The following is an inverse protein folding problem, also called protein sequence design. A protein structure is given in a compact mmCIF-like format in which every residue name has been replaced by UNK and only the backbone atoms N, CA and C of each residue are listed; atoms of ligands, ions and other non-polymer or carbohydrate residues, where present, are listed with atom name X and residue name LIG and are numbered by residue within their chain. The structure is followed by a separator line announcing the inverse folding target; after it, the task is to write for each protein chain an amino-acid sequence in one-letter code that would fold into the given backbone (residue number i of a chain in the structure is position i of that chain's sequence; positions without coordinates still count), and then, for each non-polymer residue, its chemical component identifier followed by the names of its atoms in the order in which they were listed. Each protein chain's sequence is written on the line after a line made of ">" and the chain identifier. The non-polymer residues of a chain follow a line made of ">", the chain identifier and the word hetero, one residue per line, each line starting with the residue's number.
data_IF_568044007417
#
_entry.id   IF_568044007417
#
_cell.length_a   1.000
_cell.length_b   1.000
_cell.length_c   1.000
_cell.angle_alpha   90.00
_cell.angle_beta   90.00
_cell.angle_gamma   90.00
#
_symmetry.space_group_name_H-M   'P 1'
#
loop_
_entity.id
_entity.type
_entity.pdbx_description
1 polymer ?
#
# COMPACT_ATOMS: atom_id res chain seq x y z
N UNK A 1 -13.71 -0.71 -14.05
CA UNK A 1 -13.04 0.27 -13.38
C UNK A 1 -13.20 0.28 -11.98
N UNK A 2 -12.12 -0.32 -11.66
CA UNK A 2 -12.06 -0.82 -10.41
C UNK A 2 -11.78 0.72 -9.35
N UNK A 3 -12.87 0.86 -8.64
CA UNK A 3 -12.56 2.01 -7.11
C UNK A 3 -11.96 1.27 -6.16
N UNK A 4 -11.21 2.13 -5.39
CA UNK A 4 -11.02 2.00 -3.32
C UNK A 4 -11.96 2.86 -2.98
N UNK A 5 -12.84 2.39 -1.98
CA UNK A 5 -13.51 3.17 -1.20
C UNK A 5 -12.47 3.45 0.55
N UNK A 6 -11.85 4.04 0.47
CA UNK A 6 -11.29 4.59 1.54
C UNK A 6 -11.75 4.53 2.80
N UNK A 7 -13.36 4.74 3.15
CA UNK A 7 -13.97 4.38 4.20
C UNK A 7 -13.61 2.74 4.91
N UNK A 8 -13.81 1.88 3.76
CA UNK A 8 -14.21 0.29 3.88
C UNK A 8 -12.39 0.28 4.09
N UNK A 9 -11.18 0.94 3.81
CA UNK A 9 -10.17 0.45 3.82
C UNK A 9 -9.53 1.45 5.67
N UNK A 10 -10.28 2.30 6.42
CA UNK A 10 -10.16 2.35 7.38
C UNK A 10 -10.87 1.82 8.46
N UNK A 11 -12.30 1.57 7.67
CA UNK A 11 -12.64 0.70 8.87
C UNK A 11 -12.30 -0.52 8.88
N UNK A 12 -11.57 -1.53 7.83
CA UNK A 12 -10.86 -2.49 7.59
C UNK A 12 -9.74 -2.42 8.68
N UNK A 13 -9.00 -0.96 8.74
CA UNK A 13 -7.69 -0.90 9.72
C UNK A 13 -8.06 -1.16 10.89
N UNK A 14 -9.26 -0.26 11.31
CA UNK A 14 -9.67 -0.16 12.47
C UNK A 14 -10.14 -1.59 13.36
N UNK A 15 -10.76 -2.74 12.45
CA UNK A 15 -11.09 -3.91 13.18
C UNK A 15 -9.67 -4.80 13.43
N UNK A 16 -8.85 -4.89 12.41
CA UNK A 16 -7.87 -5.22 12.74
C UNK A 16 -6.94 -4.87 13.95
N UNK A 17 -6.72 -3.45 14.26
CA UNK A 17 -6.42 -2.77 15.51
C UNK A 17 -6.75 -3.50 16.76
N UNK A 18 -8.76 -3.37 16.47
CA UNK A 18 -9.22 -4.04 17.57
C UNK A 18 -9.25 -5.20 18.07
N UNK A 19 -8.64 -6.12 16.93
CA UNK A 19 -8.25 -7.42 17.36
C UNK A 19 -7.14 -7.87 17.93
N UNK A 20 -5.72 -6.91 17.75
CA UNK A 20 -4.72 -7.05 18.63
C UNK A 20 -4.71 -6.50 19.47
N UNK A 21 -5.36 -5.36 20.09
CA UNK A 21 -5.70 -5.14 21.22
C UNK A 21 -6.68 -5.96 22.18
N UNK A 22 -7.09 -7.11 21.71
CA UNK A 22 -8.13 -7.94 22.43
C UNK A 22 -7.06 -9.16 22.87
N UNK A 23 -6.24 -9.25 21.73
CA UNK A 23 -5.84 -10.44 21.53
C UNK A 23 -4.21 -10.09 22.44
N UNK A 24 -4.04 -9.31 23.14
CA UNK A 24 -2.76 -9.64 24.09
C UNK A 24 -2.93 -10.44 25.19
N UNK A 25 -1.82 -10.85 25.42
CA UNK A 25 -1.50 -12.07 26.25
C UNK A 25 -0.05 -11.31 27.34
N UNK A 26 -0.33 -11.28 28.47
CA UNK A 26 0.51 -11.18 29.47
C UNK A 26 1.68 -12.14 29.66
N UNK A 27 2.57 -11.98 30.02
CA UNK A 27 3.34 -13.18 30.28
C UNK A 27 3.85 -13.53 31.36
N UNK A 28 3.73 -14.48 32.13
CA UNK A 28 3.65 -15.27 33.72
C UNK A 28 4.79 -14.59 34.25
N UNK A 29 6.51 -14.17 33.37
CA UNK A 29 7.86 -13.82 34.22
C UNK A 29 7.58 -12.70 33.84
N UNK A 30 6.98 -11.30 33.48
CA UNK A 30 7.02 -10.45 33.34
C UNK A 30 6.43 -9.55 31.82
N UNK A 31 6.21 -8.23 32.05
CA UNK A 31 5.42 -7.99 30.19
C UNK A 31 4.64 -8.74 29.33
N UNK A 32 4.27 -8.60 28.53
CA UNK A 32 4.17 -9.55 27.81
C UNK A 32 3.43 -8.84 26.15
N UNK A 33 2.88 -10.00 25.54
CA UNK A 33 2.90 -9.53 24.00
C UNK A 33 2.04 -10.59 22.96
N UNK A 34 2.09 -10.82 21.98
CA UNK A 34 1.69 -11.16 21.09
C UNK A 34 1.96 -12.64 20.68
N UNK A 35 1.35 -14.18 20.10
CA UNK A 35 1.76 -14.66 19.90
C UNK A 35 1.68 -14.80 18.37
N UNK A 36 1.65 -16.01 17.62
CA UNK A 36 1.51 -16.17 15.84
C UNK A 36 -0.18 -16.69 15.93
N UNK A 37 -0.11 -17.31 16.88
CA UNK A 37 -1.87 -17.85 16.86
C UNK A 37 -2.19 -16.89 17.80
N UNK A 38 -3.12 -15.71 17.47
CA UNK A 38 -3.50 -14.49 18.41
C UNK A 38 -3.94 -14.99 19.60
N UNK A 39 -4.71 -16.22 19.61
CA UNK A 39 -5.74 -16.24 21.03
C UNK A 39 -4.63 -17.23 22.08
N UNK A 40 -3.59 -17.86 21.68
CA UNK A 40 -2.58 -19.07 22.45
C UNK A 40 -1.64 -18.28 22.98
N UNK A 41 -1.78 -18.10 24.60
CA UNK A 41 -0.52 -17.55 25.35
C UNK A 41 0.32 -18.84 25.01
N UNK A 42 1.86 -19.20 25.55
CA UNK A 42 2.43 -17.62 25.80
C UNK A 42 2.94 -16.53 24.66
N UNK A 43 3.21 -15.22 24.72
CA UNK A 43 3.48 -14.42 24.02
C UNK A 43 4.99 -15.03 22.85
N UNK A 44 4.89 -14.68 21.83
CA UNK A 44 6.67 -14.72 21.02
C UNK A 44 7.20 -13.65 20.54
N UNK A 45 8.30 -13.32 20.52
CA UNK A 45 9.12 -12.05 20.02
C UNK A 45 8.73 -11.66 18.81
N UNK A 46 8.43 -12.21 17.59
CA UNK A 46 8.45 -12.52 16.31
C UNK A 46 6.97 -11.40 16.30
N UNK A 47 6.10 -12.68 16.78
CA UNK A 47 4.94 -12.10 16.92
C UNK A 47 5.01 -10.60 17.60
N UNK A 48 5.18 -10.44 18.66
CA UNK A 48 5.11 -9.12 19.17
C UNK A 48 5.75 -8.12 18.89
N UNK A 49 6.77 -8.30 18.12
CA UNK A 49 7.21 -7.38 17.08
C UNK A 49 6.79 -6.81 15.67
N UNK A 50 5.81 -7.89 15.45
CA UNK A 50 4.51 -7.70 14.10
C UNK A 50 3.63 -6.99 14.63
N UNK A 51 3.12 -7.38 15.90
CA UNK A 51 1.94 -6.22 16.07
C UNK A 51 2.65 -4.70 16.38
N UNK A 52 3.56 -4.74 16.88
CA UNK A 52 3.52 -3.37 17.51
C UNK A 52 4.15 -2.82 16.07
N UNK A 53 4.50 -2.89 15.19
CA UNK A 53 4.47 -2.77 13.96
C UNK A 53 3.56 -2.38 13.14
N UNK A 54 2.47 -3.18 13.26
CA UNK A 54 0.75 -3.15 12.96
C UNK A 54 0.44 -1.91 13.28
N UNK A 55 0.17 -1.70 15.05
CA UNK A 55 -0.18 -0.37 15.47
C UNK A 55 0.71 0.92 14.90
N UNK A 56 1.90 0.75 14.57
CA UNK A 56 2.14 2.05 14.13
C UNK A 56 2.06 2.14 12.62
N UNK A 57 1.74 1.21 11.73
CA UNK A 57 1.71 1.24 10.55
C UNK A 57 -0.01 2.57 10.12
N UNK A 58 -0.70 1.75 11.32
CA UNK A 58 -2.14 2.24 11.61
C UNK A 58 -2.39 3.60 11.75
N UNK A 59 -0.96 4.28 12.19
CA UNK A 59 -0.90 5.46 13.30
C UNK A 59 -1.45 5.44 14.73
N UNK A 60 -1.45 4.32 15.15
CA UNK A 60 -1.99 4.04 16.18
C UNK A 60 -0.70 3.71 17.22
N UNK A 61 -1.20 4.52 18.54
CA UNK A 61 -0.24 4.12 19.66
C UNK A 61 -0.18 2.90 20.26
N UNK A 62 0.34 2.11 20.01
CA UNK A 62 0.55 0.71 20.99
C UNK A 62 0.05 0.67 22.30
N UNK A 63 -0.84 0.04 22.92
CA UNK A 63 -1.38 0.25 24.64
C UNK A 63 -0.90 0.01 25.12
N UNK A 64 0.05 -1.16 24.80
CA UNK A 64 0.98 -1.98 26.19
C UNK A 64 2.54 -2.01 25.71
N UNK A 65 2.81 -0.87 24.65
CA UNK A 65 4.02 -0.58 24.64
C UNK A 65 5.30 -1.04 25.25
N UNK A 66 5.31 -0.50 26.69
CA UNK A 66 6.07 -0.09 27.73
C UNK A 66 6.57 -2.18 28.53
N UNK A 67 5.15 -2.71 28.32
CA UNK A 67 5.24 -4.31 28.75
C UNK A 67 5.53 -5.06 27.66
N UNK A 68 5.20 -4.61 26.41
CA UNK A 68 6.38 -5.18 24.92
C UNK A 68 7.27 -5.45 25.17
N UNK A 69 7.75 -4.19 25.00
CA UNK A 69 9.09 -3.92 25.08
C UNK A 69 10.13 -4.53 26.39
N UNK A 70 9.34 -4.52 27.60
CA UNK A 70 10.18 -5.17 28.73
C UNK A 70 9.81 -6.94 28.46
N UNK A 71 9.09 -7.04 28.24
CA UNK A 71 9.02 -8.89 27.53
C UNK A 71 10.11 -9.28 26.25
N UNK A 72 10.07 -8.44 25.18
CA UNK A 72 11.05 -8.48 23.99
C UNK A 72 13.20 -8.11 24.65
N UNK A 73 12.92 -7.38 25.61
CA UNK A 73 13.96 -7.10 26.43
C UNK A 73 14.85 -8.58 27.18
N UNK A 74 13.87 -9.12 28.05
CA UNK A 74 13.65 -10.45 28.93
C UNK A 74 14.25 -11.15 28.07
N UNK A 75 13.87 -11.71 26.47
CA UNK A 75 14.26 -12.57 26.13
C UNK A 75 15.22 -12.69 24.51
N UNK A 76 15.75 -11.10 24.97
CA UNK A 76 17.13 -10.81 24.14
C UNK A 76 18.41 -11.55 24.83
N UNK A 77 18.77 -12.38 24.46
CA UNK A 77 19.62 -12.97 24.97
C UNK A 77 21.18 -12.36 24.98
N UNK A 78 22.20 -13.02 26.11
CA UNK A 78 22.79 -12.06 26.49
C UNK A 78 24.05 -13.25 26.83
N UNK A 79 25.56 -13.05 26.19
CA UNK A 79 26.40 -14.44 25.53
C UNK A 79 27.45 -13.58 25.70
N UNK A 80 29.05 -14.26 26.08
CA UNK A 80 29.97 -13.54 25.10
C UNK A 80 30.12 -13.89 23.99
N UNK A 81 29.50 -14.62 23.00
CA UNK A 81 29.55 -15.53 21.60
C UNK A 81 28.89 -14.67 20.97
N UNK A 82 29.23 -13.71 20.13
CA UNK A 82 28.36 -12.61 19.41
C UNK A 82 27.44 -13.25 18.19
N UNK A 83 27.64 -14.72 17.82
CA UNK A 83 26.95 -15.31 16.70
C UNK A 83 25.86 -15.77 17.81
N UNK A 84 25.49 -15.32 18.98
CA UNK A 84 24.26 -15.92 19.83
C UNK A 84 23.99 -14.58 20.34
N UNK A 85 24.33 -13.40 21.22
CA UNK A 85 24.63 -12.26 21.72
C UNK A 85 23.82 -11.66 21.05
N UNK A 86 23.03 -11.31 21.80
CA UNK A 86 21.90 -9.35 21.16
C UNK A 86 20.60 -10.44 20.43
N UNK A 87 20.40 -11.51 19.72
CA UNK A 87 19.44 -12.03 18.72
C UNK A 87 18.61 -13.03 19.66
N UNK A 88 17.17 -12.76 19.05
CA UNK A 88 15.69 -13.64 19.61
C UNK A 88 15.67 -14.78 19.07
N UNK A 89 14.93 -15.86 20.04
CA UNK A 89 14.44 -17.22 19.53
C UNK A 89 13.29 -16.60 19.14
N UNK A 90 12.76 -18.24 18.27
CA UNK A 90 11.01 -17.85 17.99
C UNK A 90 10.79 -19.30 19.09
N UNK A 91 9.37 -19.38 19.73
CA UNK A 91 8.86 -20.44 20.57
C UNK A 91 9.37 -21.89 20.47
N UNK A 92 9.73 -22.36 18.97
CA UNK A 92 10.11 -23.33 18.30
C UNK A 92 11.51 -23.38 18.10
N UNK A 93 12.46 -22.44 18.51
CA UNK A 93 14.03 -22.53 17.54
C UNK A 93 14.63 -23.32 19.44
N UNK A 94 13.65 -23.30 20.43
CA UNK A 94 14.55 -24.26 21.38
C UNK A 94 15.80 -22.81 22.00
N UNK A 95 15.04 -21.65 22.39
CA UNK A 95 16.20 -20.85 22.35
C UNK A 95 17.38 -20.53 21.93
N UNK A 96 17.61 -20.47 20.73
CA UNK A 96 18.54 -20.68 19.72
C UNK A 96 18.23 -19.19 18.99
N UNK A 97 19.17 -18.17 18.83
CA UNK A 97 18.42 -16.92 18.19
C UNK A 97 18.51 -17.20 16.78
N UNK A 98 17.43 -16.74 15.97
CA UNK A 98 17.41 -16.79 14.49
C UNK A 98 16.96 -15.53 13.55
N UNK A 99 17.17 -15.76 12.37
CA UNK A 99 17.36 -14.30 11.81
C UNK A 99 15.86 -13.75 11.56
N UNK A 100 14.70 -14.91 11.77
CA UNK A 100 12.95 -14.97 11.58
C UNK A 100 12.82 -14.31 12.84
N UNK A 101 12.71 -14.46 14.04
CA UNK A 101 13.33 -13.38 15.01
C UNK A 101 13.69 -12.37 15.35
N UNK A 102 14.78 -12.11 15.08
CA UNK A 102 15.80 -10.98 15.13
C UNK A 102 15.67 -9.53 14.32
N UNK A 103 15.69 -10.33 13.11
CA UNK A 103 15.63 -8.84 12.03
C UNK A 103 13.74 -8.95 12.26
N UNK A 104 12.94 -9.11 12.80
CA UNK A 104 11.61 -8.39 12.76
C UNK A 104 11.47 -7.80 14.39
N UNK A 105 12.21 -7.78 15.33
CA UNK A 105 12.95 -6.95 16.62
C UNK A 105 13.75 -5.87 16.14
N UNK A 106 14.68 -6.26 15.45
CA UNK A 106 15.17 -4.75 15.25
C UNK A 106 14.57 -3.71 14.44
N UNK A 107 14.10 -4.48 13.13
CA UNK A 107 13.06 -3.14 12.67
C UNK A 107 11.85 -2.65 13.51
N UNK A 108 11.20 -3.49 14.26
CA UNK A 108 10.34 -3.15 15.11
C UNK A 108 11.24 -1.37 16.06
N UNK A 109 11.89 -1.93 16.40
CA UNK A 109 12.97 -1.14 17.78
C UNK A 109 13.57 -0.10 16.95
N UNK A 110 13.93 0.20 15.52
CA UNK A 110 14.45 1.41 14.85
C UNK A 110 12.84 1.94 14.40
N UNK A 111 11.80 1.43 13.71
CA UNK A 111 10.78 1.65 12.88
C UNK A 111 10.32 2.74 13.68
N UNK A 112 10.04 1.84 15.17
CA UNK A 112 9.34 2.53 16.58
C UNK A 112 9.91 3.68 17.30
N UNK A 113 11.43 3.75 17.00
CA UNK A 113 12.57 4.95 17.85
C UNK A 113 12.67 4.23 18.80
N UNK A 114 12.59 2.98 19.70
CA UNK A 114 12.72 2.62 21.28
C UNK A 114 13.46 2.75 21.83
N UNK A 115 14.60 3.37 21.53
CA UNK A 115 15.94 2.75 21.76
C UNK A 115 16.31 3.78 22.99
N UNK A 116 15.63 4.41 23.29
CA UNK A 116 15.60 5.41 24.48
C UNK A 116 14.69 5.00 25.95
N UNK A 117 13.92 4.35 25.22
CA UNK A 117 12.95 3.94 26.55
C UNK A 117 13.25 2.63 27.41
N UNK A 118 13.33 2.99 28.71
CA UNK A 118 13.51 2.06 29.72
C UNK A 118 13.41 0.38 29.47
N UNK A 119 12.69 0.15 29.29
CA UNK A 119 11.83 -0.74 28.85
C UNK A 119 12.77 -1.75 27.39
N UNK A 120 13.38 -0.83 26.92
CA UNK A 120 13.63 -1.29 25.16
C UNK A 120 15.25 -2.32 25.66
N UNK A 121 15.08 -3.37 24.33
CA UNK A 121 16.46 -4.03 23.90
C UNK A 121 17.72 -3.49 23.24
N UNK A 122 18.36 -3.96 23.74
CA UNK A 122 19.67 -3.00 23.17
C UNK A 122 19.47 -3.31 21.18
N UNK A 123 19.42 -2.30 20.97
CA UNK A 123 19.16 -2.54 19.52
C UNK A 123 20.21 -2.50 18.83
N UNK A 124 21.52 -2.13 19.38
CA UNK A 124 23.08 -1.90 19.02
C UNK A 124 23.07 -3.40 18.52
N UNK A 125 23.40 -4.63 20.03
CA UNK A 125 23.55 -5.72 20.25
C UNK A 125 22.87 -6.90 18.83
N UNK A 126 21.74 -6.52 18.89
CA UNK A 126 20.90 -7.22 18.00
C UNK A 126 21.50 -6.89 16.30
N UNK A 127 21.54 -5.70 15.83
CA UNK A 127 22.52 -5.17 14.64
C UNK A 127 23.50 -5.62 14.57
N UNK A 128 24.43 -5.99 15.62
CA UNK A 128 25.76 -6.86 15.33
C UNK A 128 25.35 -7.99 15.14
N UNK A 129 24.76 -9.14 15.95
CA UNK A 129 24.20 -9.89 15.51
C UNK A 129 23.85 -10.44 14.02
N UNK A 130 22.97 -9.75 13.89
CA UNK A 130 22.49 -9.54 11.76
C UNK A 130 23.35 -10.00 11.54
N UNK A 131 24.95 -8.88 11.47
CA UNK A 131 25.95 -8.78 10.81
C UNK A 131 26.91 -9.89 10.72
N UNK A 132 26.97 -10.67 11.67
CA UNK A 132 27.71 -12.29 11.96
C UNK A 132 27.08 -13.25 11.99
N UNK A 133 25.71 -13.39 11.61
CA UNK A 133 24.95 -14.23 10.82
C UNK A 133 24.28 -14.43 9.40
N UNK A 134 25.10 -13.15 8.70
CA UNK A 134 24.79 -13.55 7.44
C UNK A 134 25.85 -14.74 6.52
N UNK A 135 25.72 -15.24 5.67
CA UNK A 135 26.13 -16.08 4.46
C UNK A 135 27.87 -15.52 4.04
N UNK A 136 28.35 -16.25 3.33
CA UNK A 136 29.97 -15.76 2.66
C UNK A 136 29.04 -14.98 1.36
N UNK A 137 27.88 -15.66 1.10
CA UNK A 137 27.47 -14.98 -0.39
C UNK A 137 26.88 -13.38 -0.06
N UNK A 138 26.68 -13.24 0.93
CA UNK A 138 25.45 -12.20 1.35
C UNK A 138 24.19 -12.19 1.95
N UNK A 139 24.12 -13.32 1.79
CA UNK A 139 22.64 -13.42 2.17
C UNK A 139 22.35 -14.14 3.15
N UNK A 140 20.97 -14.36 3.78
CA UNK A 140 21.14 -14.88 5.71
C UNK A 140 20.07 -16.59 5.54
N UNK A 141 20.86 -16.90 6.16
CA UNK A 141 19.31 -18.62 6.42
C UNK A 141 18.88 -17.97 7.89
N UNK A 142 18.55 -18.87 8.26
CA UNK A 142 17.88 -18.96 9.56
C UNK A 142 18.86 -18.87 10.76
N UNK A 143 19.98 -19.16 10.52
CA UNK A 143 21.66 -19.49 11.11
C UNK A 143 22.69 -18.78 10.47
N UNK A 144 23.62 -18.64 11.07
CA UNK A 144 24.80 -18.40 10.28
C UNK A 144 25.14 -19.81 9.91
N UNK A 145 25.97 -20.33 8.55
CA UNK A 145 25.88 -21.82 8.05
C UNK A 145 25.14 -22.47 7.02
N UNK A 146 23.65 -21.55 7.45
CA UNK A 146 22.12 -22.36 6.93
C UNK A 146 22.36 -21.44 5.56
N UNK A 147 22.18 -22.38 4.41
CA UNK A 147 21.68 -21.73 3.23
C UNK A 147 20.91 -20.64 3.11
N UNK A 148 21.29 -19.24 2.34
CA UNK A 148 20.09 -17.86 2.62
C UNK A 148 19.28 -18.41 1.80
N UNK A 149 17.60 -17.79 1.86
CA UNK A 149 16.19 -17.47 1.37
C UNK A 149 16.52 -16.30 1.33
N UNK A 150 15.64 -15.58 0.00
CA UNK A 150 15.02 -14.51 0.13
C UNK A 150 14.56 -14.33 0.99
N UNK A 151 13.11 -14.68 1.38
CA UNK A 151 12.42 -13.97 3.12
C UNK A 151 13.44 -13.88 3.97
N UNK A 152 14.37 -14.40 4.25
CA UNK A 152 15.10 -14.09 5.09
C UNK A 152 16.32 -12.88 5.37
N UNK A 153 16.54 -13.37 3.79
CA UNK A 153 18.09 -11.80 3.52
C UNK A 153 17.12 -10.70 3.18
N UNK A 154 15.59 -10.92 2.76
CA UNK A 154 14.95 -9.64 2.83
C UNK A 154 14.45 -9.26 4.21
N UNK A 155 14.21 -9.93 5.00
CA UNK A 155 14.33 -9.50 6.57
C UNK A 155 15.25 -8.94 7.22
N UNK A 156 16.33 -9.40 6.61
CA UNK A 156 17.74 -9.31 7.39
C UNK A 156 18.12 -7.60 7.01
N UNK A 157 18.20 -7.56 5.47
CA UNK A 157 17.96 -6.19 4.78
C UNK A 157 16.88 -4.89 5.57
N UNK A 158 15.82 -4.89 5.57
CA UNK A 158 15.19 -4.47 5.93
C UNK A 158 14.60 -3.97 7.29
N UNK A 159 15.54 -4.78 8.29
CA UNK A 159 16.21 -4.28 9.74
C UNK A 159 16.97 -3.65 9.73
N UNK A 160 17.87 -4.42 8.98
CA UNK A 160 19.02 -3.34 8.83
C UNK A 160 19.08 -2.08 8.09
N UNK A 161 18.84 -2.05 7.10
CA UNK A 161 18.16 -0.53 6.88
C UNK A 161 17.54 0.56 7.62
N UNK A 162 16.67 0.06 8.64
CA UNK A 162 15.67 0.69 9.45
C UNK A 162 17.07 1.24 10.77
N UNK A 163 17.63 0.47 11.31
CA UNK A 163 18.80 0.46 12.56
C UNK A 163 19.93 0.80 12.29
N UNK A 164 20.30 0.60 10.72
CA UNK A 164 22.09 0.78 10.45
C UNK A 164 22.17 0.81 9.21
N UNK A 165 21.60 1.90 8.10
CA UNK A 165 21.35 1.92 6.99
C UNK A 165 22.48 2.61 6.36
N UNK A 166 24.11 2.47 6.62
CA UNK A 166 24.99 2.26 6.53
C UNK A 166 25.84 1.03 6.62
N UNK A 167 25.25 0.15 7.14
CA UNK A 167 25.98 -1.55 7.39
C UNK A 167 26.34 -1.67 6.14
N UNK A 168 27.76 -2.40 5.61
CA UNK A 168 28.03 -3.06 4.36
C UNK A 168 27.38 -4.39 4.38
N UNK A 169 26.95 -5.17 5.33
CA UNK A 169 25.92 -6.34 4.97
C UNK A 169 24.53 -5.61 4.24
N UNK A 170 24.48 -4.97 4.33
CA UNK A 170 23.13 -4.14 3.44
C UNK A 170 23.62 -4.54 1.53
N UNK A 171 24.66 -3.71 1.37
CA UNK A 171 25.31 -4.22 0.49
C UNK A 171 25.36 -5.43 -0.08
N UNK A 172 25.64 -6.35 0.47
CA UNK A 172 26.08 -7.72 0.07
C UNK A 172 25.01 -8.48 0.26
N UNK A 173 24.05 -8.15 1.09
CA UNK A 173 22.70 -8.77 0.68
C UNK A 173 21.59 -8.27 -0.68
N UNK A 174 21.97 -6.98 -0.61
CA UNK A 174 21.27 -6.67 -1.83
C UNK A 174 21.59 -7.29 -2.97
N UNK A 175 23.29 -7.51 -3.30
CA UNK A 175 24.39 -7.85 -4.31
C UNK A 175 23.43 -9.52 -4.10
N UNK A 176 23.46 -9.80 -3.32
CA UNK A 176 22.77 -11.44 -3.26
C UNK A 176 20.88 -11.60 -4.15
N UNK A 177 20.63 -10.42 -4.22
CA UNK A 177 19.00 -10.40 -4.47
C UNK A 177 19.20 -10.20 -5.80
N UNK A 178 20.33 -9.15 -5.91
CA UNK A 178 20.64 -8.55 -8.02
C UNK A 178 21.13 -9.98 -8.58
N UNK A 179 22.06 -10.67 -8.15
CA UNK A 179 22.55 -11.82 -8.77
C UNK A 179 21.57 -12.75 -9.83
N UNK A 180 21.94 -12.58 -10.88
CA UNK A 180 20.76 -12.64 -12.41
C UNK A 180 21.18 -14.09 -12.05
N UNK A 181 22.19 -15.04 -11.86
CA UNK A 181 22.63 -16.07 -11.54
C UNK A 181 21.96 -16.85 -11.22
N UNK A 182 21.12 -15.95 -9.90
CA UNK A 182 20.08 -16.96 -8.49
C UNK A 182 19.10 -16.52 -8.91
N UNK A 183 18.67 -15.62 -9.68
CA UNK A 183 17.19 -14.77 -9.53
C UNK A 183 17.26 -14.36 -11.35
N UNK A 184 17.03 -15.53 -12.47
CA UNK A 184 17.30 -14.98 -13.94
C UNK A 184 15.97 -13.87 -14.11
N UNK A 185 14.81 -14.36 -13.11
CA UNK A 185 13.12 -13.52 -14.04
C UNK A 185 13.14 -13.04 -12.92
N UNK A 186 12.57 -13.69 -11.61
CA UNK A 186 12.05 -13.16 -10.78
C UNK A 186 12.29 -14.17 -9.48
N UNK A 187 11.91 -13.86 -8.31
CA UNK A 187 12.21 -14.54 -6.81
C UNK A 187 11.51 -15.69 -6.54
N UNK A 188 11.96 -16.85 -6.32
CA UNK A 188 11.97 -17.85 -5.70
C UNK A 188 11.74 -17.93 -3.94
N UNK A 189 11.54 -18.91 -3.00
CA UNK A 189 12.21 -19.30 -1.89
C UNK A 189 13.67 -19.34 -1.47
N UNK A 190 14.21 -20.12 -2.32
CA UNK A 190 15.53 -20.53 -2.27
C UNK A 190 16.44 -19.54 -4.00
N UNK A 191 17.49 -19.51 -3.75
CA UNK A 191 17.98 -19.07 -4.99
C UNK A 191 18.42 -20.07 -5.85
N UNK A 192 18.73 -19.90 -7.38
CA UNK A 192 18.66 -20.91 -8.37
C UNK A 192 17.77 -21.06 -9.21
N UNK A 193 17.01 -22.89 -9.40
CA UNK A 193 16.38 -23.39 -10.13
C UNK A 193 14.88 -23.33 -9.58
N UNK A 194 14.77 -22.60 -8.44
CA UNK A 194 13.10 -22.46 -8.12
C UNK A 194 12.35 -21.81 -9.04
N UNK A 195 11.08 -22.33 -8.98
CA UNK A 195 10.19 -21.07 -9.77
C UNK A 195 10.29 -19.84 -8.69
N UNK A 196 10.18 -18.99 -9.76
CA UNK A 196 9.66 -17.65 -8.60
C UNK A 196 8.08 -17.46 -8.28
N UNK A 197 8.03 -16.71 -6.69
CA UNK A 197 6.56 -16.98 -6.10
C UNK A 197 6.86 -15.31 -5.99
N UNK A 198 4.95 -14.87 -6.45
CA UNK A 198 4.46 -13.81 -5.92
C UNK A 198 4.89 -13.45 -4.41
N UNK A 199 4.64 -13.66 -3.48
CA UNK A 199 5.14 -13.90 -2.30
C UNK A 199 6.29 -12.99 -2.41
N UNK A 200 7.26 -13.64 -2.69
CA UNK A 200 9.31 -13.86 -2.60
C UNK A 200 9.37 -12.58 -3.25
N UNK A 201 9.08 -12.52 -4.40
CA UNK A 201 9.01 -11.03 -5.35
C UNK A 201 8.76 -10.24 -4.99
N UNK A 202 7.18 -10.08 -4.77
CA UNK A 202 7.02 -8.77 -4.19
C UNK A 202 7.07 -8.64 -2.80
N UNK A 203 7.94 -9.28 -1.87
CA UNK A 203 9.16 -9.32 -0.77
C UNK A 203 10.57 -8.29 -1.13
N UNK A 204 10.72 -9.14 -2.25
CA UNK A 204 12.31 -8.94 -3.03
C UNK A 204 12.14 -7.24 -3.46
N UNK A 205 11.57 -7.11 -3.75
CA UNK A 205 11.34 -5.62 -4.69
C UNK A 205 10.74 -4.33 -3.46
N UNK A 206 9.80 -4.88 -2.74
CA UNK A 206 9.75 -3.97 -1.47
C UNK A 206 11.15 -3.84 -1.07
N UNK A 207 12.18 -4.71 -0.74
CA UNK A 207 13.07 -5.21 0.01
C UNK A 207 14.48 -3.76 -0.62
N UNK A 208 14.39 -3.91 -1.97
CA UNK A 208 15.09 -3.35 -2.75
C UNK A 208 14.80 -1.83 -2.61
N UNK A 209 13.63 -1.33 -2.99
CA UNK A 209 13.30 -0.01 -2.69
C UNK A 209 13.31 0.64 -1.58
N UNK A 210 13.63 0.12 0.02
CA UNK A 210 13.69 0.36 0.97
C UNK A 210 14.95 0.41 0.79
N UNK A 211 15.71 -0.66 0.75
CA UNK A 211 17.32 -0.07 0.27
C UNK A 211 17.78 0.70 -0.43
N UNK A 212 17.08 1.89 -1.07
CA UNK A 212 17.25 3.07 -2.28
C UNK A 212 17.39 2.84 -3.60
N UNK A 213 16.81 1.88 -4.39
CA UNK A 213 17.00 1.09 -5.13
C UNK A 213 15.81 2.18 -6.39
N UNK A 214 16.17 1.92 -7.11
CA UNK A 214 14.96 3.21 -8.45
C UNK A 214 14.39 1.72 -9.14
N UNK A 215 12.84 1.90 -8.68
CA UNK A 215 12.03 1.47 -9.35
C UNK A 215 11.65 1.30 -11.05
N UNK A 216 12.36 2.38 -11.23
CA UNK A 216 12.66 2.69 -12.98
C UNK A 216 13.80 2.19 -13.69
N UNK A 217 14.34 1.37 -12.66
CA UNK A 217 15.56 0.53 -13.18
C UNK A 217 15.00 -0.27 -14.00
N UNK A 218 15.48 -0.66 -15.42
CA UNK A 218 14.82 -1.51 -16.44
C UNK A 218 14.78 -3.06 -15.85
N UNK A 219 16.21 -3.72 -14.65
CA UNK A 219 15.82 -4.95 -14.69
C UNK A 219 14.61 -5.06 -13.53
N UNK A 220 14.56 -3.88 -12.51
CA UNK A 220 13.62 -3.58 -11.23
C UNK A 220 12.13 -3.45 -12.04
N UNK A 221 12.13 -2.65 -13.17
CA UNK A 221 10.91 -2.47 -13.68
C UNK A 221 10.59 -4.02 -14.25
N UNK A 222 10.75 -4.35 -15.12
CA UNK A 222 10.43 -6.29 -15.57
C UNK A 222 10.12 -7.03 -14.37
N UNK A 223 10.88 -6.36 -13.42
CA UNK A 223 10.18 -7.86 -12.62
C UNK A 223 8.65 -6.85 -11.41
N UNK A 224 8.71 -5.88 -11.58
CA UNK A 224 7.56 -5.62 -11.23
C UNK A 224 6.31 -5.69 -12.21
N UNK A 225 6.45 -5.89 -13.18
CA UNK A 225 5.71 -5.91 -14.73
C UNK A 225 5.44 -7.97 -14.75
N UNK A 226 6.30 -7.92 -14.00
CA UNK A 226 6.09 -10.26 -13.91
C UNK A 226 4.93 -10.23 -12.57
N UNK A 227 5.24 -9.57 -11.76
CA UNK A 227 4.50 -9.74 -10.54
C UNK A 227 3.39 -8.77 -10.99
N UNK A 228 2.98 -7.86 -11.61
CA UNK A 228 1.85 -7.48 -11.97
C UNK A 228 0.81 -8.55 -13.04
N UNK A 229 1.62 -9.34 -13.59
CA UNK A 229 0.83 -10.14 -14.63
C UNK A 229 1.01 -11.65 -13.73
N UNK A 230 1.40 -11.61 -12.45
CA UNK A 230 1.13 -13.04 -12.10
C UNK A 230 0.60 -13.02 -10.81
N UNK A 231 0.22 -12.45 -10.70
CA UNK A 231 -0.36 -11.92 -8.94
C UNK A 231 -2.06 -12.17 -8.85
N UNK A 232 -2.62 -13.05 -8.46
CA UNK A 232 -4.51 -13.46 -8.11
C UNK A 232 -5.26 -12.70 -7.43
N UNK A 233 -5.73 -11.84 -7.98
CA UNK A 233 -6.58 -10.59 -7.20
C UNK A 233 -7.77 -11.06 -6.40
N UNK A 234 -8.08 -12.69 -6.97
CA UNK A 234 -9.12 -13.66 -6.15
C UNK A 234 -9.17 -14.12 -5.09
N UNK A 235 -7.49 -14.79 -4.70
CA UNK A 235 -7.75 -15.28 -3.16
C UNK A 235 -5.98 -14.22 -2.60
N UNK A 236 -6.58 -14.67 -1.09
CA UNK A 236 -5.81 -13.73 -0.40
C UNK A 236 -3.70 -14.57 -0.51
N UNK A 237 -3.57 -15.63 -0.90
CA UNK A 237 -2.95 -16.66 -0.62
C UNK A 237 -2.61 -16.96 -2.07
N UNK A 238 -0.98 -17.63 -2.55
CA UNK A 238 -0.84 -18.08 -3.82
C UNK A 238 -0.97 -19.66 -3.14
N UNK A 239 -2.59 -20.27 -3.99
CA UNK A 239 -2.56 -21.71 -3.42
C UNK A 239 -1.73 -22.29 -3.90
N UNK A 240 -0.88 -22.54 -4.91
CA UNK A 240 0.40 -23.39 -4.81
C UNK A 240 1.39 -23.45 -4.53
N UNK A 241 1.49 -22.23 -3.63
CA UNK A 241 2.74 -22.05 -3.50
C UNK A 241 2.37 -21.09 -2.33
N UNK A 242 1.26 -21.82 -1.26
CA UNK A 242 1.05 -20.91 0.00
C UNK A 242 1.74 -21.16 1.01
N UNK A 243 2.68 -22.33 1.10
CA UNK A 243 2.97 -22.88 2.70
C UNK A 243 4.19 -22.88 1.71
N UNK A 244 5.51 -22.64 2.96
CA UNK A 244 7.02 -23.20 2.62
C UNK A 244 7.63 -23.63 4.28
N UNK A 245 7.44 -24.96 4.03
CA UNK A 245 7.66 -26.22 4.85
C UNK A 245 9.32 -26.52 4.46
N UNK A 246 10.13 -25.86 5.57
CA UNK A 246 12.10 -26.06 5.29
C UNK A 246 12.29 -27.25 6.94
N UNK A 247 13.22 -27.71 6.16
CA UNK A 247 14.21 -28.27 8.04
C UNK A 247 15.44 -27.40 7.48
N UNK A 248 15.24 -27.12 8.79
CA UNK A 248 17.16 -26.35 8.77
C UNK A 248 17.95 -27.04 10.21
N UNK A 249 19.09 -27.51 9.32
CA UNK A 249 19.80 -28.27 9.72
C UNK A 249 20.85 -27.09 9.98
N UNK A 250 21.46 -28.02 11.33
CA UNK A 250 22.20 -26.78 12.47
C UNK A 250 23.20 -27.93 12.54
N UNK A 251 24.25 -27.64 12.67
CA UNK A 251 25.62 -28.14 12.87
C UNK A 251 26.18 -27.97 14.25
N UNK A 252 26.32 -28.82 15.39
CA UNK A 252 26.64 -28.43 16.65
C UNK A 252 28.05 -28.96 16.79
N UNK A 253 28.48 -29.31 17.87
CA UNK A 253 29.75 -30.15 18.06
C UNK A 253 29.30 -31.54 18.51
N UNK A 254 28.19 -32.26 18.51
CA UNK A 254 27.55 -33.58 18.29
C UNK A 254 26.99 -33.73 17.12
N UNK A 255 27.26 -33.37 16.58
CA UNK A 255 26.67 -34.09 15.28
C UNK A 255 25.86 -32.98 14.71
N UNK A 256 24.68 -33.03 14.00
CA UNK A 256 23.08 -32.09 13.10
C UNK A 256 21.97 -32.22 14.21
N UNK A 257 21.78 -31.03 14.79
CA UNK A 257 20.29 -30.92 14.98
C UNK A 257 19.63 -30.30 13.62
N UNK A 258 18.17 -31.22 14.04
CA UNK A 258 17.32 -30.87 12.50
C UNK A 258 16.40 -29.91 13.71
N UNK A 259 16.14 -28.98 13.02
CA UNK A 259 14.96 -28.13 13.62
C UNK A 259 13.81 -27.33 12.55
N UNK A 260 12.54 -27.74 12.56
CA UNK A 260 11.81 -27.93 11.69
C UNK A 260 10.55 -26.35 12.56
N UNK A 261 11.28 -25.39 12.06
CA UNK A 261 10.13 -24.53 11.91
C UNK A 261 8.79 -24.83 11.64
N UNK A 262 7.50 -24.17 12.32
CA UNK A 262 6.43 -24.18 11.81
C UNK A 262 6.34 -23.30 10.02
N UNK A 263 5.09 -24.51 9.45
CA UNK A 263 5.12 -23.93 8.05
C UNK A 263 5.29 -22.05 7.91
N UNK A 264 5.56 -21.75 7.01
CA UNK A 264 5.21 -19.90 7.32
C UNK A 264 4.25 -19.54 5.78
N UNK A 265 3.41 -19.26 5.91
CA UNK A 265 1.96 -18.73 5.44
C UNK A 265 2.14 -17.35 4.47
N UNK A 266 2.57 -17.62 3.36
CA UNK A 266 2.13 -16.22 2.65
C UNK A 266 1.28 -16.05 1.70
N UNK A 267 0.62 -15.01 2.31
CA UNK A 267 -0.78 -14.33 2.29
C UNK A 267 -0.10 -13.15 1.08
N UNK A 268 -0.04 -13.76 -0.16
CA UNK A 268 0.82 -13.13 -1.59
C UNK A 268 0.03 -11.92 -1.76
N UNK A 269 -1.43 -11.94 -1.58
CA UNK A 269 -2.20 -10.90 -2.37
C UNK A 269 -1.75 -9.61 -1.46
N UNK A 270 -2.19 -9.79 -0.42
CA UNK A 270 -1.71 -8.00 0.23
C UNK A 270 -0.21 -7.62 0.03
N UNK A 271 1.03 -9.04 0.45
CA UNK A 271 2.28 -8.26 -0.11
C UNK A 271 2.65 -8.23 -1.17
N UNK A 272 2.12 -8.69 -2.25
CA UNK A 272 2.13 -8.69 -3.63
C UNK A 272 1.60 -6.87 -4.06
N UNK A 273 0.44 -6.51 -3.60
CA UNK A 273 -0.41 -5.25 -3.70
C UNK A 273 0.42 -4.16 -3.12
N UNK A 274 1.13 -4.38 -2.20
CA UNK A 274 2.15 -3.10 -1.26
C UNK A 274 3.40 -2.99 -2.34
N UNK A 275 4.06 -3.96 -2.92
CA UNK A 275 5.21 -3.64 -3.78
C UNK A 275 4.78 -2.74 -5.08
N UNK A 276 3.17 -3.52 -5.42
CA UNK A 276 2.71 -2.84 -6.10
C UNK A 276 2.38 -1.05 -6.22
N UNK A 277 1.67 -1.07 -5.48
CA UNK A 277 1.51 0.72 -4.95
C UNK A 277 3.33 1.60 -5.11
N UNK A 278 3.95 0.90 -5.29
CA UNK A 278 5.13 1.13 -5.70
C UNK A 278 5.84 1.07 -7.37
N UNK A 279 4.98 0.57 -8.15
CA UNK A 279 5.18 0.06 -9.09
C UNK A 279 5.78 0.89 -10.35
N UNK A 280 6.85 1.29 -10.54
CA UNK A 280 6.88 2.31 -11.59
C UNK A 280 6.14 2.94 -12.53
N UNK A 281 5.17 2.39 -12.89
CA UNK A 281 4.05 2.60 -13.95
C UNK A 281 2.73 2.33 -12.99
N UNK A 282 2.64 2.90 -11.85
CA UNK A 282 1.27 2.44 -10.70
C UNK A 282 -0.01 2.71 -11.60
N UNK A 283 0.12 4.43 -11.66
CA UNK A 283 -0.91 5.00 -12.67
C UNK A 283 -1.40 4.43 -14.02
N UNK A 284 -0.61 3.44 -14.35
CA UNK A 284 -1.41 2.48 -15.86
C UNK A 284 -2.52 2.25 -15.46
N UNK A 285 -3.80 2.22 -16.09
CA UNK A 285 -4.96 1.39 -15.84
C UNK A 285 -5.06 -0.02 -15.78
N UNK A 286 -4.34 -0.44 -16.05
CA UNK A 286 -4.04 -2.35 -15.92
C UNK A 286 -3.46 -2.44 -15.05
N UNK A 287 -2.24 -1.54 -14.13
CA UNK A 287 -1.56 -2.36 -12.62
C UNK A 287 -2.53 -1.17 -11.78
N UNK A 288 -3.08 -0.21 -11.68
CA UNK A 288 -4.62 0.66 -11.17
C UNK A 288 -5.52 -0.48 -10.55
N UNK A 289 -6.28 -1.15 -11.78
CA UNK A 289 -7.18 -2.01 -11.57
C UNK A 289 -7.10 -2.79 -10.71
N UNK A 290 -5.71 -3.68 -10.88
CA UNK A 290 -4.92 -4.86 -10.31
C UNK A 290 -4.98 -4.47 -8.70
N UNK A 291 -4.27 -3.27 -8.45
CA UNK A 291 -4.15 -2.68 -7.43
C UNK A 291 -5.50 -2.06 -6.58
N UNK A 292 -6.91 -1.98 -6.97
CA UNK A 292 -8.00 -1.61 -6.77
C UNK A 292 -9.02 -2.59 -6.23
N UNK A 293 -8.68 -3.84 -7.57
CA UNK A 293 -9.19 -5.50 -7.25
C UNK A 293 -8.39 -5.84 -6.45
N UNK A 294 -6.95 -6.41 -5.69
CA UNK A 294 -6.57 -6.39 -4.28
C UNK A 294 -6.78 -6.12 -3.45
N UNK A 295 -7.04 -4.60 -3.09
CA UNK A 295 -7.47 -3.91 -2.16
C UNK A 295 -9.36 -4.39 -1.31
N UNK A 296 -10.35 -4.54 -2.80
CA UNK A 296 -11.33 -4.84 -2.73
C UNK A 296 -11.53 -6.18 -1.96
N UNK A 297 -10.57 -7.34 -2.88
CA UNK A 297 -10.97 -8.46 -2.56
C UNK A 297 -10.19 -8.60 -0.46
N UNK A 298 -8.94 -8.16 -0.42
CA UNK A 298 -8.86 -8.04 1.35
C UNK A 298 -9.86 -7.45 1.94
N UNK A 299 -10.14 -6.14 1.47
CA UNK A 299 -11.61 -5.64 2.60
C UNK A 299 -12.52 -6.37 2.79
N UNK A 300 -13.42 -6.97 1.25
CA UNK A 300 -14.31 -7.81 1.51
C UNK A 300 -14.15 -9.24 2.04
N UNK A 301 -12.86 -9.84 2.20
CA UNK A 301 -12.82 -11.28 3.05
C UNK A 301 -12.13 -11.30 3.92
N UNK A 302 -12.22 -9.27 4.31
CA UNK A 302 -12.24 -9.55 6.15
C UNK A 302 -13.19 -10.37 7.04
N UNK A 303 -12.76 -11.00 7.99
CA UNK A 303 -13.79 -11.71 9.10
C UNK A 303 -13.93 -10.09 9.78
N UNK A 304 -15.55 -10.77 10.57
CA UNK A 304 -16.17 -9.45 11.62
C UNK A 304 -15.17 -9.43 12.71
N UNK A 305 -14.20 -10.04 13.32
CA UNK A 305 -13.56 -9.88 14.31
C UNK A 305 -12.16 -9.34 13.95
N UNK A 306 -12.24 -8.97 12.32
CA UNK A 306 -11.30 -7.92 12.14
C UNK A 306 -9.66 -9.17 11.50
N UNK A 307 -9.64 -10.02 11.39
CA UNK A 307 -8.76 -11.28 11.14
C UNK A 307 -9.28 -11.75 9.31
N UNK A 308 -8.25 -12.26 9.15
CA UNK A 308 -8.76 -13.22 7.26
C UNK A 308 -8.80 -14.23 7.99
N UNK A 309 -9.25 -14.81 6.88
CA UNK A 309 -9.60 -16.60 6.96
C UNK A 309 -8.50 -17.15 6.42
N UNK A 310 -8.08 -17.83 7.34
CA UNK A 310 -6.58 -18.85 7.34
C UNK A 310 -7.17 -20.35 6.69
N UNK A 311 -6.97 -20.61 5.72
CA UNK A 311 -7.05 -22.34 5.09
C UNK A 311 -6.79 -23.28 5.81
N UNK A 312 -5.73 -23.10 6.21
CA UNK A 312 -5.10 -24.37 7.18
C UNK A 312 -5.76 -24.68 8.64
N UNK A 313 -5.80 -23.75 9.19
CA UNK A 313 -6.34 -24.37 10.68
C UNK A 313 -7.82 -22.56 10.91
N UNK A 314 -8.45 -23.40 11.98
CA UNK A 314 -9.55 -22.26 11.99
C UNK A 314 -9.00 -21.46 13.16
N UNK A 315 -7.51 -21.62 13.34
CA UNK A 315 -6.77 -20.64 14.58
C UNK A 315 -6.77 -19.23 13.72
N UNK A 316 -6.84 -18.13 14.53
CA UNK A 316 -6.82 -16.66 14.02
C UNK A 316 -5.28 -16.63 14.11
N UNK A 317 -4.43 -16.21 13.28
CA UNK A 317 -2.68 -15.75 12.93
C UNK A 317 -2.62 -14.50 12.41
N UNK A 318 -1.49 -13.98 13.00
CA UNK A 318 -0.86 -12.78 12.94
C UNK A 318 -0.99 -12.84 11.53
N UNK A 319 0.07 -13.66 10.88
CA UNK A 319 0.63 -14.03 9.61
C UNK A 319 -0.19 -13.69 8.19
N UNK A 320 -2.00 -13.29 8.72
CA UNK A 320 -3.35 -13.10 8.03
C UNK A 320 -3.11 -11.78 8.44
N UNK A 321 -3.26 -10.87 9.07
CA UNK A 321 -3.52 -9.92 9.62
C UNK A 321 -2.46 -8.50 9.29
N UNK A 322 -1.23 -9.06 9.82
CA UNK A 322 -0.15 -7.75 9.18
C UNK A 322 0.17 -7.86 7.94
N UNK A 323 0.04 -8.93 6.80
CA UNK A 323 0.90 -8.25 5.46
C UNK A 323 -0.86 -7.48 4.82
N UNK A 324 -2.03 -7.86 5.62
CA UNK A 324 -3.47 -6.81 5.02
C UNK A 324 -3.29 -5.68 6.05
N UNK A 325 -2.67 -5.59 7.15
CA UNK A 325 -2.66 -4.25 8.01
C UNK A 325 -1.29 -3.13 7.46
N UNK A 326 -0.35 -4.37 6.82
CA UNK A 326 0.74 -3.32 6.04
C UNK A 326 0.45 -2.50 4.83
N UNK A 327 -0.40 -3.28 4.08
CA UNK A 327 -0.98 -2.68 2.91
C UNK A 327 -2.22 -1.88 2.78
N UNK A 328 -3.09 -2.05 3.82
CA UNK A 328 -4.76 -1.32 3.82
C UNK A 328 -3.73 0.65 4.93
N UNK A 329 -3.34 0.41 5.32
CA UNK A 329 -1.88 1.78 5.81
C UNK A 329 -1.38 2.08 4.40
N UNK A 330 -0.49 1.47 3.70
CA UNK A 330 -0.16 2.05 2.77
C UNK A 330 -1.19 2.46 1.80
N UNK A 331 -2.30 1.97 1.63
CA UNK A 331 -3.18 2.51 0.36
C UNK A 331 -3.69 4.35 0.95
N UNK A 332 -3.44 4.21 2.00
CA UNK A 332 -3.71 5.79 3.13
C UNK A 332 -2.79 6.66 2.31
N UNK A 333 -1.56 6.27 1.90
CA UNK A 333 -0.43 7.08 1.59
C UNK A 333 0.00 7.34 0.37
N UNK A 334 -0.85 6.60 -0.65
CA UNK A 334 -1.17 6.54 -2.44
C UNK A 334 -0.75 7.67 -2.71
N UNK A 335 0.55 7.89 -3.23
CA UNK A 335 0.83 9.10 -4.39
C UNK A 335 0.26 8.99 -5.26
N UNK A 336 -0.54 9.93 -5.40
CA UNK A 336 -1.41 10.00 -6.94
C UNK A 336 -0.52 10.83 -8.03
N UNK A 337 -0.13 11.48 -7.63
CA UNK A 337 0.83 12.53 -8.52
C UNK A 337 2.32 12.89 -8.39
N UNK A 338 3.17 12.53 -9.85
CA UNK A 338 4.83 12.41 -9.64
C UNK A 338 5.50 13.82 -9.86
N UNK A 339 6.21 14.21 -9.75
CA UNK A 339 7.51 15.01 -10.64
C UNK A 339 7.17 15.18 -11.65
N UNK A 340 6.22 16.51 -12.34
CA UNK A 340 6.20 16.87 -13.55
C UNK A 340 4.55 16.83 -13.77
N UNK A 341 4.02 16.18 -13.17
CA UNK A 341 2.27 15.70 -13.47
C UNK A 341 1.40 17.14 -12.79
N UNK A 342 0.59 17.47 -13.81
CA UNK A 342 -0.04 18.24 -13.37
C UNK A 342 -1.67 17.59 -12.41
N UNK A 343 -1.17 19.07 -11.51
CA UNK A 343 -2.70 18.38 -10.51
C UNK A 343 -4.30 19.69 -10.79
N UNK A 344 -5.41 19.14 -11.51
CA UNK A 344 -6.40 19.56 -11.77
C UNK A 344 -7.30 19.57 -10.44
N UNK A 345 -7.85 21.05 -9.87
CA UNK A 345 -9.09 20.30 -9.18
C UNK A 345 -10.34 20.73 -9.99
N UNK A 346 -11.48 19.88 -9.92
CA UNK A 346 -12.62 20.01 -10.35
C UNK A 346 -13.65 19.83 -9.15
N UNK A 347 -15.11 20.53 -9.79
CA UNK A 347 -16.05 20.43 -7.84
C UNK A 347 -16.12 18.43 -8.37
N UNK A 348 -16.21 17.83 -7.21
CA UNK A 348 -16.23 16.49 -6.79
C UNK A 348 -14.92 15.82 -7.50
N UNK A 349 -13.50 16.18 -8.09
CA UNK A 349 -13.34 15.34 -8.89
C UNK A 349 -11.77 16.19 -8.63
N UNK A 350 -10.92 15.53 -8.78
CA UNK A 350 -9.45 15.87 -9.16
C UNK A 350 -8.65 14.89 -10.41
N UNK A 351 -8.34 15.58 -11.30
CA UNK A 351 -7.29 14.77 -12.62
C UNK A 351 -6.30 14.91 -12.09
N UNK A 352 -5.02 14.10 -12.35
CA UNK A 352 -3.83 13.79 -12.23
C UNK A 352 -3.55 13.75 -13.55
N UNK A 353 -3.09 15.15 -14.30
CA UNK A 353 -2.51 15.11 -15.42
C UNK A 353 -1.20 14.10 -15.77
N UNK A 354 -0.44 13.33 -16.38
CA UNK A 354 0.70 12.71 -16.12
C UNK A 354 1.42 13.28 -17.02
N UNK A 355 2.38 13.42 -16.69
CA UNK A 355 3.66 14.52 -17.53
C UNK A 355 4.11 13.89 -19.32
N UNK A 356 3.45 12.67 -19.55
CA UNK A 356 4.41 12.24 -20.85
C UNK A 356 2.90 12.55 -21.55
N UNK A 357 1.40 13.17 -21.19
CA UNK A 357 0.23 13.30 -21.61
C UNK A 357 0.18 15.17 -21.81
N UNK A 358 0.93 15.47 -21.75
CA UNK A 358 1.29 17.07 -21.37
C UNK A 358 0.87 18.05 -22.74
N UNK A 359 0.71 17.33 -24.24
CA UNK A 359 0.58 18.11 -24.79
C UNK A 359 -0.79 17.81 -25.71
N UNK A 360 -2.02 16.91 -25.00
CA UNK A 360 -3.25 16.85 -25.36
C UNK A 360 -4.00 18.06 -24.98
N UNK A 361 -4.88 18.27 -25.71
CA UNK A 361 -5.90 19.39 -25.32
C UNK A 361 -6.54 18.49 -23.46
N UNK A 362 -6.46 19.81 -22.75
CA UNK A 362 -6.65 19.19 -21.59
C UNK A 362 -8.31 19.17 -21.66
N UNK A 363 -8.67 20.68 -22.22
CA UNK A 363 -10.39 20.18 -22.40
C UNK A 363 -10.86 19.65 -23.39
N UNK A 364 -10.62 18.58 -24.10
CA UNK A 364 -10.97 17.60 -24.50
C UNK A 364 -10.79 16.31 -24.00
N UNK A 365 -9.87 16.22 -22.56
CA UNK A 365 -9.97 14.83 -21.63
C UNK A 365 -11.56 15.20 -20.78
N UNK A 366 -11.26 16.56 -20.11
CA UNK A 366 -11.76 17.31 -18.91
C UNK A 366 -13.26 17.48 -18.99
N UNK A 367 -13.67 17.59 -20.96
CA UNK A 367 -15.38 18.03 -21.23
C UNK A 367 -16.15 16.62 -20.66
N UNK A 368 -16.03 15.79 -20.60
CA UNK A 368 -17.15 14.62 -19.87
C UNK A 368 -17.42 15.13 -18.13
N UNK A 369 -16.52 15.36 -17.66
CA UNK A 369 -16.06 15.70 -16.06
C UNK A 369 -16.96 16.84 -15.57
N UNK A 370 -16.63 17.94 -16.79
CA UNK A 370 -16.87 19.26 -16.04
C UNK A 370 -17.95 19.27 -16.47
N UNK A 371 -18.73 19.25 -15.46
CA UNK A 371 -20.11 19.06 -14.80
C UNK A 371 -21.24 20.65 -15.86
N UNK A 372 -22.08 19.74 -17.02
CA UNK A 372 -22.54 19.96 -18.00
C UNK A 372 -23.24 21.46 -17.82
N UNK A 373 -22.80 22.67 -17.93
CA UNK A 373 -23.50 23.96 -17.45
C UNK A 373 -24.91 23.49 -18.29
N UNK A 374 -25.57 23.80 -17.60
CA UNK A 374 -27.38 23.72 -17.65
C UNK A 374 -27.87 24.60 -18.58
N UNK A 375 -27.81 23.58 -20.00
CA UNK A 375 -28.29 24.02 -20.89
C UNK A 375 -29.47 25.31 -20.92
N UNK A 376 -29.06 26.92 -21.27
CA UNK A 376 -30.30 27.72 -21.82
C UNK A 376 -30.71 26.56 -22.21
N UNK A 377 -32.17 26.37 -22.04
CA UNK A 377 -33.19 25.91 -22.36
C UNK A 377 -33.76 26.98 -23.66
N UNK A 378 -33.58 26.65 -24.26
CA UNK A 378 -33.96 27.94 -25.29
C UNK A 378 -35.66 28.16 -25.27
N UNK A 379 -36.51 27.19 -25.03
CA UNK A 379 -38.05 27.81 -24.69
C UNK A 379 -37.67 28.94 -22.95
N UNK A 380 -37.01 28.34 -21.97
CA UNK A 380 -36.90 29.21 -20.74
C UNK A 380 -36.23 30.68 -21.00
N UNK A 381 -35.63 30.52 -21.80
CA UNK A 381 -34.75 31.87 -22.75
C UNK A 381 -35.68 32.76 -23.16
N UNK A 382 -36.04 32.10 -24.28
CA UNK A 382 -36.95 33.32 -24.97
C UNK A 382 -38.66 33.62 -24.29
N UNK A 383 -39.12 32.60 -23.06
CA UNK A 383 -39.76 32.94 -22.28
C UNK A 383 -39.79 33.94 -21.18
N UNK A 384 -37.98 34.17 -20.96
CA UNK A 384 -37.75 35.00 -20.16
C UNK A 384 -37.23 36.38 -20.74
N UNK A 385 -37.03 36.05 -22.08
CA UNK A 385 -36.76 37.28 -23.22
C UNK A 385 -37.71 37.59 -24.03
N UNK A 386 -38.94 37.37 -23.70
CA UNK A 386 -40.01 37.13 -24.73
C UNK A 386 -40.26 38.68 -25.59
N UNK A 387 -40.14 39.64 -24.59
CA UNK A 387 -40.22 40.91 -25.88
C UNK A 387 -38.98 41.61 -26.37
N UNK A 388 -37.63 40.87 -26.01
CA UNK A 388 -36.40 40.45 -27.34
C UNK A 388 -36.71 39.81 -28.02
N UNK A 389 -37.03 39.20 -27.93
CA UNK A 389 -37.38 37.69 -28.95
C UNK A 389 -38.47 38.54 -30.39
N UNK A 390 -39.76 39.16 -29.78
CA UNK A 390 -40.63 39.98 -30.74
C UNK A 390 -40.26 41.16 -31.23
N UNK A 391 -38.81 41.82 -30.52
CA UNK A 391 -38.72 43.18 -31.24
C UNK A 391 -37.68 42.52 -32.40
N UNK A 392 -36.47 41.50 -32.31
CA UNK A 392 -35.86 41.20 -33.35
C UNK A 392 -36.80 40.51 -34.60
N UNK A 393 -37.66 39.44 -34.15
CA UNK A 393 -38.61 38.87 -35.36
C UNK A 393 -39.35 39.88 -35.94
N UNK A 394 -40.31 41.11 -35.25
CA UNK A 394 -40.17 42.40 -36.24
C UNK A 394 -39.09 43.26 -36.92
N UNK A 395 -38.09 43.48 -36.06
CA UNK A 395 -37.31 43.99 -36.86
C UNK A 395 -36.77 43.42 -38.33
N UNK A 396 -36.57 41.57 -38.15
CA UNK A 396 -36.16 40.89 -39.47
C UNK A 396 -37.52 40.75 -40.05
N UNK A 397 -38.88 40.40 -40.00
CA UNK A 397 -39.82 40.80 -40.63
C UNK A 397 -39.85 41.45 -41.31
N UNK A 398 -40.20 42.82 -40.45
CA UNK A 398 -40.07 44.32 -41.48
C UNK A 398 -39.09 44.79 -42.35
N UNK A 399 -37.69 44.29 -41.91
CA UNK A 399 -36.71 44.60 -42.93
C UNK A 399 -36.78 44.23 -44.36
N UNK A 400 -37.76 42.24 -43.61
CA UNK A 400 -37.69 41.48 -45.15
C UNK A 400 -38.71 42.25 -45.97
N UNK A 401 -40.02 42.96 -45.09
CA UNK A 401 -40.70 43.77 -46.12
C UNK A 401 -40.60 45.19 -46.74
N UNK A 402 -39.34 45.56 -45.97
CA UNK A 402 -39.12 46.69 -46.56
C UNK A 402 -37.98 46.78 -48.33
N UNK A 403 -37.32 45.42 -47.83
CA UNK A 403 -36.28 44.52 -49.30
C UNK A 403 -37.40 44.37 -50.66
N UNK A 404 -38.27 43.50 -49.99
CA UNK A 404 -39.41 43.00 -51.09
C UNK A 404 -40.40 44.11 -51.25
N UNK A 405 -40.19 45.26 -51.07
CA UNK A 405 -41.12 46.89 -51.14
C UNK A 405 -42.41 47.03 -51.02
N UNK A 406 -42.56 45.84 -50.12
CA UNK A 406 -44.40 45.69 -49.20
C UNK A 406 -44.92 46.55 -48.02
N UNK A 407 -43.11 47.07 -47.64
CA UNK A 407 -43.93 48.07 -46.82
C UNK A 407 -43.05 49.38 -46.89
N UNK A 408 -43.44 50.48 -46.35
CA UNK A 408 -42.77 51.83 -46.44
C UNK A 408 -41.67 51.67 -44.86
N UNK A 409 -41.02 53.06 -45.01
CA UNK A 409 -39.96 52.92 -43.86
C UNK A 409 -40.45 53.23 -42.61
N UNK A 410 -41.88 54.27 -42.82
CA UNK A 410 -42.65 54.39 -41.86
C UNK A 410 -43.47 53.49 -41.16
N UNK A 411 -43.60 52.45 -41.70
CA UNK A 411 -44.26 51.74 -41.51
C UNK A 411 -43.27 50.23 -40.31
N UNK A 412 -42.03 49.95 -40.65
CA UNK A 412 -41.36 49.31 -39.83
C UNK A 412 -40.87 50.17 -38.45
N UNK A 413 -40.76 51.86 -38.85
CA UNK A 413 -40.76 52.35 -37.38
C UNK A 413 -42.08 52.30 -36.49
N UNK A 414 -42.78 52.29 -37.12
CA UNK A 414 -44.25 52.69 -36.56
C UNK A 414 -44.50 50.55 -36.29
N UNK A 415 -44.26 49.64 -36.69
CA UNK A 415 -44.60 48.21 -36.46
C UNK A 415 -43.30 47.96 -35.06
N UNK A 416 -42.12 49.03 -34.63
CA UNK A 416 -41.20 48.54 -33.96
C UNK A 416 -41.43 49.42 -32.82
N UNK A 417 -42.33 50.21 -32.46
CA UNK A 417 -43.06 50.88 -31.12
C UNK A 417 -42.91 50.20 -30.11
N UNK A 418 -44.48 49.23 -30.53
CA UNK A 418 -45.14 48.05 -30.13
C UNK A 418 -43.85 47.24 -28.96
N UNK A 419 -43.12 46.70 -30.05
CA UNK A 419 -42.27 45.76 -29.78
C UNK A 419 -40.87 46.66 -28.65
N UNK A 420 -40.71 47.57 -29.26
CA UNK A 420 -39.79 48.63 -27.87
C UNK A 420 -40.74 48.91 -26.92
N UNK A 421 -41.38 49.32 -26.54
CA UNK A 421 -42.07 49.30 -24.95
C UNK A 421 -42.23 48.05 -24.64
N UNK A 422 -42.74 47.02 -25.37
CA UNK A 422 -42.78 45.81 -24.59
C UNK A 422 -41.46 45.66 -23.69
N UNK A 423 -40.45 45.21 -24.91
CA UNK A 423 -38.73 45.40 -24.13
C UNK A 423 -38.66 46.36 -23.01
N UNK A 424 -38.84 47.64 -23.09
CA UNK A 424 -38.84 48.48 -22.33
C UNK A 424 -39.69 48.05 -20.54
N UNK A 425 -40.96 47.63 -20.90
CA UNK A 425 -41.99 47.36 -19.71
C UNK A 425 -41.21 45.49 -18.80
N UNK A 426 -40.54 44.65 -19.78
CA UNK A 426 -40.25 43.72 -19.67
C UNK A 426 -38.74 43.86 -19.26
N UNK A 427 -37.93 44.60 -19.40
CA UNK A 427 -36.59 45.04 -18.15
C UNK A 427 -36.90 45.57 -17.04
N UNK A 428 -38.12 46.93 -16.94
CA UNK A 428 -38.60 47.20 -15.77
C UNK A 428 -39.32 45.86 -14.35
N UNK A 429 -39.87 45.17 -15.14
CA UNK A 429 -40.58 43.75 -14.80
C UNK A 429 -39.36 43.18 -13.85
N UNK A 430 -38.27 42.59 -14.76
CA UNK A 430 -37.24 41.72 -14.44
C UNK A 430 -36.26 42.79 -13.48
N UNK A 431 -36.21 44.03 -13.22
CA UNK A 431 -35.82 44.51 -12.28
C UNK A 431 -36.29 44.70 -10.73
N UNK A 432 -37.52 44.43 -10.78
CA UNK A 432 -38.54 44.33 -9.80
C UNK A 432 -38.61 42.93 -9.11
N UNK A 433 -38.21 41.87 -9.64
CA UNK A 433 -38.03 40.89 -9.47
C UNK A 433 -36.78 39.96 -8.85
N UNK A 434 -35.58 40.59 -9.05
CA UNK A 434 -34.51 40.89 -8.40
C UNK A 434 -34.32 41.48 -7.42
#
# INVERSE_FOLDING_TARGET
>A
MSEIDLNQVDGALHRSITLLRRTYSDNPTGGGGWYHMLERPPPGATATAVALLAFHAAGERPHRLADALTFLKARQLKSDDLRIDGGWWTNTSGEKPVVEATAWVVRCLATLRCSLHPGSPDLARAVEWLRQNHDTSGGWGSFLGCPPRTWLTCLAIRALVEAAPHDPAIEAGVEWLLDQRLFPTAWGAEPGNAAPRVAHTAMALTTLLKAGFDPRDEHLARRFDWLAEHIDTTSLDEVRNRVETTKVFLKTSDGSEIWRPPPLMHYALPVAATALLRHPRAQEPAVADRLAEAVNTIVAKQCDDGSWPNSHDMNLTLWGVWPCVELLAATREIRLARPGDQVVWLEGAVVVRQAAWREASFEKIARPLLARRPRLHPIRWARRHWAWVVLVASGLAGGTGLLLELIDAKDLALGLLVPGVLLVIQTVMQRRQS
#
